data_IF_096546361799
#
_entry.id   IF_096546361799
#
_cell.length_a   1.000
_cell.length_b   1.000
_cell.length_c   1.000
_cell.angle_alpha   90.00
_cell.angle_beta   90.00
_cell.angle_gamma   90.00
#
_symmetry.space_group_name_H-M   'P 1'
#
loop_
_entity.id
_entity.type
_entity.pdbx_description
1 polymer ?
#
# COMPACT_ATOMS: atom_id res chain seq x y z
N UNK A 1 -44.57 15.53 -19.29
CA UNK A 1 -45.98 16.13 -18.83
C UNK A 1 -44.99 15.33 -17.38
N UNK A 2 -44.64 16.95 -16.94
CA UNK A 2 -43.57 16.77 -15.89
C UNK A 2 -44.22 16.54 -14.39
N UNK A 3 -43.94 15.52 -13.68
CA UNK A 3 -44.53 15.15 -12.34
C UNK A 3 -43.60 16.52 -11.60
N UNK A 4 -44.54 17.08 -10.98
CA UNK A 4 -44.36 18.26 -9.99
C UNK A 4 -43.76 17.53 -8.60
N UNK A 5 -42.37 17.48 -8.48
CA UNK A 5 -41.34 16.61 -8.03
C UNK A 5 -41.82 17.39 -6.52
N UNK A 6 -42.37 16.59 -5.47
CA UNK A 6 -42.17 16.96 -4.06
C UNK A 6 -41.24 18.18 -3.36
N UNK A 7 -41.76 19.02 -2.83
CA UNK A 7 -40.79 20.09 -1.91
C UNK A 7 -40.21 19.71 -1.09
N UNK A 8 -39.54 18.31 -0.84
CA UNK A 8 -38.62 17.83 0.18
C UNK A 8 -37.41 18.28 0.40
N UNK A 9 -37.14 19.27 1.14
CA UNK A 9 -35.87 19.26 1.19
C UNK A 9 -35.15 18.12 2.17
N UNK A 10 -33.75 18.29 1.91
CA UNK A 10 -32.85 16.75 2.60
C UNK A 10 -32.11 16.92 3.69
N UNK A 11 -32.04 15.79 4.58
CA UNK A 11 -31.08 16.29 5.83
C UNK A 11 -29.80 15.58 5.07
N UNK A 12 -29.04 16.74 6.24
CA UNK A 12 -27.57 16.72 5.78
C UNK A 12 -26.31 16.35 6.50
N UNK A 13 -26.26 15.47 6.88
CA UNK A 13 -25.09 15.45 8.32
C UNK A 13 -23.59 15.94 8.04
N UNK A 14 -23.00 16.86 8.72
CA UNK A 14 -21.70 17.44 8.86
C UNK A 14 -20.48 16.21 8.89
N UNK A 15 -19.63 16.73 8.01
CA UNK A 15 -18.78 15.39 8.45
C UNK A 15 -17.35 15.72 9.44
N UNK A 16 -17.55 17.23 9.49
CA UNK A 16 -17.28 17.66 10.53
C UNK A 16 -17.07 17.79 11.98
N UNK A 17 -18.78 17.57 12.65
CA UNK A 17 -19.27 17.65 13.74
C UNK A 17 -20.40 17.27 14.19
N UNK A 18 -20.73 15.95 12.98
CA UNK A 18 -21.90 15.47 12.59
C UNK A 18 -23.10 15.96 13.31
N UNK A 19 -23.36 17.23 12.96
CA UNK A 19 -24.65 18.47 13.38
C UNK A 19 -25.32 17.44 11.72
N UNK A 20 -26.78 17.82 12.37
CA UNK A 20 -27.76 17.23 11.54
C UNK A 20 -28.84 18.78 10.30
N UNK A 21 -28.54 19.32 9.57
CA UNK A 21 -28.56 20.34 8.98
C UNK A 21 -29.76 19.99 7.38
N UNK A 22 -31.18 20.76 8.09
CA UNK A 22 -32.45 20.65 6.99
C UNK A 22 -32.07 21.40 5.82
N UNK A 23 -31.43 21.27 4.60
CA UNK A 23 -30.70 21.51 3.51
C UNK A 23 -32.47 21.85 2.88
N UNK A 24 -32.78 22.99 2.37
CA UNK A 24 -33.78 23.40 1.18
C UNK A 24 -33.19 23.03 -0.03
N UNK A 25 -34.68 22.78 -1.09
CA UNK A 25 -33.83 22.39 -2.25
C UNK A 25 -32.73 23.80 -3.13
N UNK A 26 -33.29 24.98 -2.98
CA UNK A 26 -33.09 25.94 -3.38
C UNK A 26 -31.50 26.03 -3.15
N UNK A 27 -31.12 25.34 -2.15
CA UNK A 27 -29.34 25.41 -2.21
C UNK A 27 -29.10 24.07 -2.56
N UNK A 28 -29.41 23.35 -3.67
CA UNK A 28 -28.72 21.85 -4.13
C UNK A 28 -28.01 22.75 -4.82
N UNK A 29 -26.41 22.00 -4.97
CA UNK A 29 -25.39 22.34 -6.18
C UNK A 29 -24.64 23.88 -5.29
N UNK A 30 -25.23 24.46 -4.56
CA UNK A 30 -24.49 25.55 -3.46
C UNK A 30 -23.68 24.68 -2.14
N UNK A 31 -21.98 25.54 -2.54
CA UNK A 31 -21.22 25.79 -1.50
C UNK A 31 -21.99 26.15 0.27
N UNK A 32 -22.56 25.41 0.82
CA UNK A 32 -22.77 26.21 2.05
C UNK A 32 -22.12 26.09 3.41
N UNK A 33 -21.49 26.69 3.90
CA UNK A 33 -21.16 26.90 5.65
C UNK A 33 -21.62 26.06 6.56
N UNK A 34 -21.46 24.60 7.45
CA UNK A 34 -22.09 24.56 8.36
C UNK A 34 -21.72 25.65 9.61
N UNK A 35 -22.89 25.79 9.93
CA UNK A 35 -23.65 26.97 11.06
C UNK A 35 -22.71 26.55 12.33
N UNK A 36 -22.76 25.30 12.59
CA UNK A 36 -21.98 24.61 14.00
C UNK A 36 -20.26 24.77 14.04
N UNK A 37 -19.76 24.32 13.25
CA UNK A 37 -18.28 24.18 13.00
C UNK A 37 -17.80 25.44 11.65
N UNK A 38 -18.30 25.74 10.84
CA UNK A 38 -17.73 26.56 9.43
C UNK A 38 -17.42 26.07 8.36
N UNK A 39 -17.12 24.41 8.35
CA UNK A 39 -16.84 23.76 7.03
C UNK A 39 -17.38 24.17 6.33
N UNK A 40 -17.37 23.81 5.06
CA UNK A 40 -17.67 23.94 3.55
C UNK A 40 -18.31 22.99 2.91
N UNK A 41 -19.25 22.51 2.71
CA UNK A 41 -19.58 21.28 1.99
C UNK A 41 -20.67 21.13 1.03
N UNK A 42 -20.58 20.88 -0.41
CA UNK A 42 -21.29 21.04 -1.30
C UNK A 42 -22.75 20.35 -1.08
N UNK A 43 -23.95 20.89 -0.99
CA UNK A 43 -25.19 20.51 -0.86
C UNK A 43 -25.62 19.68 -2.22
N UNK A 44 -25.54 18.43 -2.41
CA UNK A 44 -25.62 17.20 -3.42
C UNK A 44 -26.34 16.56 -2.57
N UNK A 45 -27.55 16.32 -2.89
CA UNK A 45 -28.67 15.40 -2.64
C UNK A 45 -28.20 13.65 -3.00
N UNK A 46 -27.08 13.77 -4.13
CA UNK A 46 -26.79 12.11 -4.35
C UNK A 46 -25.60 11.01 -3.45
N UNK A 47 -25.15 12.39 -2.61
CA UNK A 47 -24.39 12.09 -1.65
C UNK A 47 -24.79 11.60 -0.50
N UNK A 48 -26.36 11.91 -0.28
CA UNK A 48 -27.19 11.50 1.36
C UNK A 48 -27.56 9.79 1.10
N UNK A 49 -27.92 9.44 -0.15
CA UNK A 49 -27.82 8.07 -0.69
C UNK A 49 -27.41 6.67 -0.40
N UNK A 50 -26.13 7.29 -0.34
CA UNK A 50 -24.86 6.18 0.01
C UNK A 50 -25.26 5.58 1.67
N UNK A 51 -25.27 6.35 2.39
CA UNK A 51 -25.78 6.25 3.75
C UNK A 51 -26.44 5.21 4.28
N UNK A 52 -28.00 5.38 3.49
CA UNK A 52 -29.15 4.43 3.63
C UNK A 52 -28.52 3.35 3.32
N UNK A 53 -28.04 2.98 2.02
CA UNK A 53 -27.27 1.79 1.75
C UNK A 53 -26.12 1.23 3.12
N UNK A 54 -25.17 2.41 3.53
CA UNK A 54 -24.56 1.70 4.50
C UNK A 54 -25.33 0.67 5.42
N UNK A 55 -26.53 1.63 6.16
CA UNK A 55 -27.57 0.81 7.26
C UNK A 55 -28.10 -0.49 6.83
N UNK A 56 -28.64 -0.47 5.27
CA UNK A 56 -29.20 -1.63 4.97
C UNK A 56 -28.38 -2.90 5.31
N UNK A 57 -26.59 -2.18 4.76
CA UNK A 57 -25.88 -3.88 5.13
C UNK A 57 -25.30 -3.96 6.77
N UNK A 58 -26.14 -3.50 7.55
CA UNK A 58 -25.36 -3.53 9.08
C UNK A 58 -26.60 -4.18 9.65
N UNK A 59 -26.82 -5.86 9.99
CA UNK A 59 -27.88 -5.99 10.38
C UNK A 59 -28.05 -5.86 11.82
N UNK A 60 -28.71 -5.18 12.62
CA UNK A 60 -29.10 -4.98 13.72
C UNK A 60 -29.21 -6.63 14.58
N UNK A 61 -28.05 -6.89 15.14
CA UNK A 61 -27.87 -7.81 15.96
C UNK A 61 -27.94 -7.65 17.03
N UNK A 62 -29.81 -7.69 17.65
CA UNK A 62 -30.29 -7.75 18.91
C UNK A 62 -30.74 -9.37 18.60
N UNK A 63 -29.30 -10.04 18.66
CA UNK A 63 -29.74 -11.62 19.23
C UNK A 63 -28.65 -11.84 20.33
N UNK A 64 -29.38 -12.15 21.29
CA UNK A 64 -28.76 -12.97 22.63
C UNK A 64 -27.67 -14.32 22.28
N UNK A 65 -26.46 -13.79 21.64
CA UNK A 65 -25.92 -14.97 20.57
C UNK A 65 -25.08 -16.29 22.07
N UNK A 66 -25.43 -17.22 22.07
CA UNK A 66 -25.20 -18.19 22.37
C UNK A 66 -24.03 -18.49 22.83
N UNK A 67 -22.96 -18.26 21.72
CA UNK A 67 -21.00 -18.53 21.69
C UNK A 67 -20.72 -17.46 22.83
N UNK A 68 -21.65 -16.71 23.75
CA UNK A 68 -20.67 -15.67 24.67
C UNK A 68 -20.10 -16.59 25.58
N UNK A 69 -20.23 -17.77 26.10
CA UNK A 69 -19.87 -18.71 26.80
C UNK A 69 -18.65 -19.53 26.31
N UNK A 70 -18.34 -19.45 24.82
CA UNK A 70 -17.44 -20.09 23.84
C UNK A 70 -16.44 -19.52 23.94
N UNK A 71 -16.61 -17.85 23.69
CA UNK A 71 -15.74 -16.89 23.84
C UNK A 71 -15.15 -16.55 25.18
N UNK A 72 -15.96 -16.47 26.19
CA UNK A 72 -15.67 -16.82 27.50
C UNK A 72 -14.23 -17.66 27.71
N UNK A 73 -14.79 -19.00 27.94
CA UNK A 73 -13.73 -20.17 27.79
C UNK A 73 -12.54 -19.66 26.58
N UNK A 74 -12.64 -19.94 25.73
CA UNK A 74 -11.20 -19.57 24.49
C UNK A 74 -10.54 -18.52 24.96
N UNK A 75 -11.23 -17.02 25.99
CA UNK A 75 -10.28 -16.72 26.69
C UNK A 75 -9.90 -16.84 28.23
N UNK A 76 -10.44 -17.45 28.31
CA UNK A 76 -9.91 -18.39 30.00
C UNK A 76 -9.33 -18.98 29.40
N UNK A 77 -8.85 -19.67 28.42
CA UNK A 77 -8.21 -21.13 27.97
C UNK A 77 -6.70 -20.08 27.59
N UNK A 78 -7.20 -19.08 27.09
CA UNK A 78 -6.41 -18.02 26.21
C UNK A 78 -4.97 -17.15 26.97
N UNK A 79 -5.83 -16.63 28.30
CA UNK A 79 -5.27 -16.22 29.81
C UNK A 79 -4.28 -17.32 30.39
N UNK A 80 -5.18 -18.37 29.87
CA UNK A 80 -4.07 -19.69 31.23
C UNK A 80 -2.89 -19.82 29.78
N UNK A 81 -3.02 -20.42 28.62
CA UNK A 81 -1.86 -20.59 27.39
C UNK A 81 -0.86 -19.70 27.66
N UNK A 82 -1.47 -17.89 27.68
CA UNK A 82 -0.43 -16.85 27.59
C UNK A 82 0.41 -16.84 29.11
N UNK A 83 -0.52 -17.16 30.52
CA UNK A 83 0.24 -17.26 31.95
C UNK A 83 1.10 -18.48 32.09
N UNK A 84 0.70 -19.88 31.46
CA UNK A 84 1.46 -20.58 31.16
C UNK A 84 2.83 -20.54 30.34
N UNK A 85 2.48 -19.60 29.02
CA UNK A 85 3.57 -19.49 27.60
C UNK A 85 4.60 -18.69 27.93
N UNK A 86 4.65 -18.01 29.38
CA UNK A 86 5.69 -17.01 29.89
C UNK A 86 6.94 -17.87 30.34
N UNK A 87 6.41 -18.80 30.52
CA UNK A 87 7.84 -20.23 30.89
C UNK A 87 8.58 -20.50 30.23
N UNK A 88 8.35 -20.11 28.75
CA UNK A 88 9.19 -20.72 27.27
C UNK A 88 9.16 -19.09 26.57
N UNK A 89 10.32 -18.67 26.16
CA UNK A 89 10.81 -17.97 25.52
C UNK A 89 11.15 -18.89 24.28
N UNK A 90 10.64 -18.05 23.18
CA UNK A 90 11.01 -18.51 21.79
C UNK A 90 9.61 -19.54 20.84
N UNK A 91 9.17 -18.76 20.17
CA UNK A 91 8.93 -19.32 18.78
C UNK A 91 7.65 -19.31 17.98
N UNK A 92 6.53 -19.14 18.86
CA UNK A 92 4.78 -19.52 18.20
C UNK A 92 4.57 -18.17 17.57
N UNK A 93 4.41 -17.27 18.57
CA UNK A 93 3.78 -15.76 17.51
C UNK A 93 5.08 -15.22 16.42
N UNK A 94 6.13 -15.46 16.42
CA UNK A 94 7.02 -15.37 15.56
C UNK A 94 6.90 -15.55 14.07
N UNK A 95 6.26 -17.13 13.95
CA UNK A 95 5.40 -17.40 12.49
C UNK A 95 4.14 -16.94 12.11
N UNK A 96 3.53 -16.22 13.02
CA UNK A 96 1.89 -15.71 12.86
C UNK A 96 2.52 -14.34 12.20
N UNK A 97 3.57 -13.73 12.51
CA UNK A 97 3.60 -12.66 12.23
C UNK A 97 5.29 -12.76 11.35
N UNK A 98 4.90 -12.68 10.02
CA UNK A 98 5.69 -13.05 9.06
C UNK A 98 5.32 -11.66 8.40
N UNK A 99 6.38 -10.87 8.74
CA UNK A 99 6.34 -9.54 8.04
C UNK A 99 6.81 -9.61 6.75
N UNK A 100 5.79 -9.80 5.58
CA UNK A 100 6.33 -10.67 4.20
C UNK A 100 6.63 -9.09 3.64
N UNK A 101 6.83 -8.01 4.26
CA UNK A 101 7.62 -6.44 3.53
C UNK A 101 8.84 -6.04 4.41
N UNK A 102 9.88 -6.41 3.81
CA UNK A 102 10.97 -5.89 3.25
C UNK A 102 11.17 -4.75 2.36
N UNK A 103 10.06 -4.08 2.35
CA UNK A 103 9.95 -3.13 1.07
C UNK A 103 10.10 -1.27 1.36
N UNK A 104 11.44 -1.13 1.78
CA UNK A 104 11.69 0.13 2.72
C UNK A 104 13.25 0.21 3.12
N UNK A 105 14.39 -1.40 2.64
CA UNK A 105 15.50 -1.35 3.21
C UNK A 105 16.53 -0.44 2.24
N UNK A 106 16.64 0.72 2.88
CA UNK A 106 18.16 1.71 2.03
C UNK A 106 19.14 0.92 2.32
N UNK A 107 19.65 1.00 0.64
CA UNK A 107 20.99 0.41 0.27
C UNK A 107 21.73 1.27 -0.55
N UNK A 108 23.39 0.35 -1.02
CA UNK A 108 24.15 0.61 -1.60
C UNK A 108 24.24 0.04 -2.36
N UNK A 109 23.82 0.62 -4.00
CA UNK A 109 24.47 -0.30 -5.26
C UNK A 109 26.14 -0.24 -5.42
N UNK A 110 26.33 -1.40 -5.51
CA UNK A 110 27.98 -1.66 -5.15
C UNK A 110 28.38 -2.94 -5.90
N UNK A 111 29.01 -3.47 -6.94
CA UNK A 111 29.64 -4.34 -7.95
C UNK A 111 31.12 -4.49 -7.55
N UNK A 112 31.43 -5.47 -7.42
CA UNK A 112 33.27 -5.95 -6.92
C UNK A 112 33.64 -5.59 -8.03
N UNK A 113 34.65 -4.96 -8.32
CA UNK A 113 35.21 -4.45 -9.37
C UNK A 113 34.55 -3.63 -10.68
N UNK A 114 33.82 -3.16 -10.46
CA UNK A 114 33.43 -1.96 -11.57
C UNK A 114 32.63 -0.71 -11.00
N UNK A 115 33.03 0.21 -12.00
CA UNK A 115 32.19 1.62 -11.23
C UNK A 115 31.15 1.92 -11.59
N UNK A 116 30.63 0.88 -12.87
CA UNK A 116 29.32 1.11 -13.39
C UNK A 116 27.87 -0.06 -13.53
N UNK A 117 27.36 0.03 -12.41
CA UNK A 117 26.29 -1.02 -12.60
C UNK A 117 25.15 -0.92 -13.18
N UNK A 118 24.87 -2.34 -14.51
CA UNK A 118 24.04 -1.88 -15.53
C UNK A 118 22.74 -2.36 -14.91
N UNK A 119 21.71 -1.44 -15.06
CA UNK A 119 20.28 -1.72 -14.49
C UNK A 119 19.03 -1.58 -15.97
N UNK A 120 18.17 -2.52 -15.56
CA UNK A 120 16.96 -2.29 -16.57
C UNK A 120 16.20 -1.59 -16.12
N UNK A 121 15.37 -0.72 -17.13
CA UNK A 121 14.23 -0.70 -17.23
C UNK A 121 13.05 -1.34 -16.89
N UNK A 122 13.00 -2.57 -17.24
CA UNK A 122 11.77 -3.53 -17.61
C UNK A 122 12.67 -5.00 -16.69
N UNK A 123 11.80 -5.89 -16.37
CA UNK A 123 11.97 -7.01 -15.54
C UNK A 123 12.69 -8.43 -16.34
N UNK A 124 12.15 -8.49 -17.89
CA UNK A 124 12.91 -9.12 -18.55
C UNK A 124 14.27 -8.65 -19.43
N UNK A 125 14.63 -7.69 -19.40
CA UNK A 125 16.10 -7.18 -19.67
C UNK A 125 17.29 -7.43 -18.57
N UNK A 126 16.49 -7.41 -16.85
CA UNK A 126 17.42 -7.47 -15.90
C UNK A 126 17.50 -9.07 -15.53
N UNK A 127 16.46 -10.03 -16.23
CA UNK A 127 17.49 -12.00 -15.92
C UNK A 127 18.78 -11.74 -16.99
N UNK A 128 18.64 -11.24 -18.36
CA UNK A 128 19.15 -10.93 -19.44
C UNK A 128 21.15 -10.62 -19.00
N UNK A 129 20.56 -9.21 -18.12
CA UNK A 129 22.05 -8.81 -17.41
C UNK A 129 22.29 -10.39 -16.39
N UNK A 130 21.53 -10.51 -15.45
CA UNK A 130 21.88 -11.64 -14.81
C UNK A 130 22.87 -12.64 -15.05
N UNK A 131 22.03 -13.40 -15.80
CA UNK A 131 22.88 -14.48 -16.70
C UNK A 131 24.02 -14.24 -17.08
N UNK A 132 24.16 -12.81 -18.45
CA UNK A 132 25.17 -12.28 -18.95
C UNK A 132 26.43 -11.99 -17.67
N UNK A 133 25.95 -11.56 -16.41
CA UNK A 133 26.99 -11.07 -15.30
C UNK A 133 27.72 -12.79 -14.98
N UNK A 134 26.95 -13.97 -14.88
CA UNK A 134 26.98 -15.31 -14.36
C UNK A 134 27.90 -15.57 -15.39
N UNK A 135 27.77 -15.62 -16.74
CA UNK A 135 28.80 -16.32 -17.66
C UNK A 135 30.12 -15.44 -18.11
N UNK A 136 29.65 -14.27 -17.76
CA UNK A 136 31.50 -13.74 -17.51
C UNK A 136 31.00 -13.00 -18.92
N UNK A 137 29.87 -12.91 -19.80
CA UNK A 137 29.99 -12.34 -20.93
C UNK A 137 30.15 -10.66 -21.64
N UNK A 138 31.22 -10.14 -21.44
CA UNK A 138 30.89 -8.93 -21.63
C UNK A 138 29.99 -8.18 -23.23
N UNK A 139 30.23 -9.48 -24.13
CA UNK A 139 29.14 -9.02 -25.60
C UNK A 139 27.90 -8.93 -25.32
N UNK A 140 27.31 -9.86 -24.86
CA UNK A 140 25.96 -9.58 -24.35
C UNK A 140 25.38 -8.27 -23.77
N UNK A 141 26.42 -8.07 -22.79
CA UNK A 141 25.78 -6.67 -21.99
C UNK A 141 26.14 -5.50 -23.14
N UNK A 142 27.51 -5.18 -23.88
CA UNK A 142 27.39 -4.61 -25.03
C UNK A 142 26.18 -3.94 -25.68
N UNK A 143 26.06 -5.52 -26.44
CA UNK A 143 24.16 -5.75 -27.40
C UNK A 143 23.26 -4.62 -26.84
N UNK A 144 23.06 -5.16 -25.43
CA UNK A 144 21.58 -4.38 -24.59
C UNK A 144 21.97 -2.97 -24.48
N UNK A 145 23.05 -2.49 -23.91
CA UNK A 145 23.56 -1.38 -24.24
C UNK A 145 23.19 -0.68 -25.43
N UNK A 146 23.43 -1.38 -26.81
CA UNK A 146 23.41 -0.75 -27.91
C UNK A 146 22.10 -0.36 -27.99
N UNK A 147 21.53 -1.77 -27.77
CA UNK A 147 19.70 -1.77 -28.03
C UNK A 147 18.99 -0.34 -26.65
N UNK A 148 19.67 0.06 -25.58
CA UNK A 148 18.88 1.42 -25.24
C UNK A 148 18.33 0.67 -23.92
N UNK A 149 18.40 -0.39 -23.91
CA UNK A 149 17.70 -0.98 -22.75
C UNK A 149 18.91 -1.39 -21.30
N UNK A 150 19.60 -0.71 -21.48
CA UNK A 150 20.39 -0.74 -20.11
C UNK A 150 20.49 0.37 -19.53
N UNK A 151 20.80 0.68 -18.21
CA UNK A 151 21.05 2.29 -18.30
C UNK A 151 22.11 2.32 -17.06
N UNK A 152 23.58 2.62 -17.33
CA UNK A 152 24.71 2.34 -16.16
C UNK A 152 24.32 3.63 -14.93
N UNK A 153 24.06 2.83 -14.21
CA UNK A 153 24.01 3.48 -12.56
C UNK A 153 25.26 3.35 -12.19
N UNK A 154 25.71 4.95 -11.10
CA UNK A 154 27.28 4.98 -11.05
C UNK A 154 26.99 3.82 -9.61
N UNK A 155 28.00 3.20 -9.20
CA UNK A 155 28.52 2.33 -7.96
C UNK A 155 28.74 3.89 -6.90
N UNK A 156 28.03 2.97 -5.86
CA UNK A 156 27.85 3.68 -4.71
C UNK A 156 26.41 4.42 -4.39
N UNK A 157 26.07 4.79 -5.40
CA UNK A 157 24.91 5.26 -5.53
C UNK A 157 23.87 4.59 -4.32
N UNK A 158 23.21 5.72 -3.69
CA UNK A 158 21.90 5.07 -2.71
C UNK A 158 20.40 4.75 -3.22
N UNK A 159 20.09 4.02 -2.98
CA UNK A 159 18.80 3.62 -3.52
C UNK A 159 17.82 3.01 -2.12
N UNK A 160 16.66 2.94 -2.99
CA UNK A 160 15.60 1.95 -1.88
C UNK A 160 14.92 1.05 -2.91
N UNK A 161 15.09 -0.12 -1.75
CA UNK A 161 15.01 -1.55 -2.24
C UNK A 161 13.10 -1.46 -2.18
N UNK A 162 12.44 -1.66 -3.59
CA UNK A 162 10.84 -1.77 -3.30
C UNK A 162 10.09 -3.33 -3.47
N UNK A 163 11.36 -3.93 -4.31
CA UNK A 163 10.86 -5.70 -4.18
C UNK A 163 12.57 -6.22 -4.15
N UNK A 164 12.11 -7.51 -4.03
CA UNK A 164 13.27 -8.49 -4.21
C UNK A 164 12.86 -10.15 -4.72
N UNK A 165 12.97 -10.20 -6.12
CA UNK A 165 12.86 -11.39 -6.82
C UNK A 165 13.94 -12.58 -6.65
N UNK A 166 13.84 -13.33 -5.54
CA UNK A 166 14.87 -14.35 -4.86
C UNK A 166 15.11 -15.42 -6.30
N UNK A 167 13.69 -15.92 -6.79
CA UNK A 167 13.71 -16.74 -7.77
C UNK A 167 14.93 -16.09 -9.01
N UNK A 168 14.37 -14.89 -9.67
CA UNK A 168 15.83 -14.58 -10.34
C UNK A 168 16.79 -13.35 -10.49
N UNK A 169 17.36 -13.58 -9.24
CA UNK A 169 18.16 -12.84 -8.09
C UNK A 169 17.84 -11.44 -8.84
N UNK A 170 16.86 -10.72 -9.07
CA UNK A 170 16.72 -9.71 -9.18
C UNK A 170 16.22 -8.89 -8.16
N UNK A 171 16.13 -7.41 -8.01
CA UNK A 171 15.59 -6.47 -7.43
C UNK A 171 15.06 -5.00 -7.95
N UNK A 172 14.15 -4.87 -7.93
CA UNK A 172 13.29 -3.64 -7.77
C UNK A 172 13.28 -2.80 -6.84
N UNK A 173 14.43 -1.19 -7.30
CA UNK A 173 14.69 -0.30 -6.39
C UNK A 173 14.68 1.07 -7.20
N UNK A 174 14.48 1.75 -6.49
CA UNK A 174 14.31 3.18 -6.88
C UNK A 174 15.63 4.00 -6.25
N UNK A 175 16.19 4.87 -7.04
CA UNK A 175 17.10 5.67 -6.91
C UNK A 175 17.04 6.92 -6.51
N UNK A 176 17.67 7.24 -5.36
CA UNK A 176 17.85 7.89 -4.64
C UNK A 176 18.63 9.31 -4.58
N UNK A 177 20.37 8.67 -5.22
CA UNK A 177 20.77 9.80 -5.45
C UNK A 177 21.73 9.31 -6.37
N UNK A 178 22.12 10.18 -7.50
CA UNK A 178 22.62 10.30 -8.80
C UNK A 178 22.15 10.84 -9.52
N UNK A 179 22.60 10.32 -11.36
CA UNK A 179 22.01 11.10 -12.51
C UNK A 179 20.44 10.53 -12.32
N UNK A 180 20.24 9.25 -12.18
CA UNK A 180 19.06 8.59 -12.37
C UNK A 180 18.32 8.88 -11.19
N UNK A 181 18.34 9.72 -10.10
CA UNK A 181 17.42 10.11 -8.94
C UNK A 181 15.86 10.09 -9.33
N UNK A 182 14.96 9.27 -8.60
CA UNK A 182 13.36 9.32 -8.84
C UNK A 182 13.29 8.34 -9.84
N UNK A 183 14.15 7.81 -10.32
CA UNK A 183 13.96 6.19 -11.08
C UNK A 183 13.60 5.50 -10.37
N UNK A 184 12.48 4.12 -10.96
CA UNK A 184 12.63 3.27 -10.62
C UNK A 184 13.03 2.23 -11.51
N UNK A 185 13.64 0.91 -11.18
CA UNK A 185 15.13 0.70 -12.12
C UNK A 185 14.88 -1.04 -11.69
N UNK A 186 15.27 -1.81 -12.29
CA UNK A 186 15.82 -3.49 -11.95
C UNK A 186 17.54 -3.42 -12.09
N UNK A 187 17.78 -4.33 -10.92
CA UNK A 187 19.47 -4.62 -10.67
C UNK A 187 19.17 -5.69 -10.17
N UNK A 188 20.27 -6.76 -10.53
CA UNK A 188 21.04 -7.66 -10.19
C UNK A 188 21.05 -8.30 -8.61
N UNK A 189 20.54 -8.61 -8.26
CA UNK A 189 21.07 -8.90 -6.43
C UNK A 189 21.89 -9.03 -5.88
N UNK A 190 23.35 -9.45 -7.18
CA UNK A 190 24.68 -9.30 -6.53
C UNK A 190 24.94 -7.56 -6.66
N UNK A 191 24.68 -6.56 -6.65
CA UNK A 191 24.65 -5.01 -7.12
C UNK A 191 24.26 -4.37 -5.55
N UNK A 192 23.57 -5.29 -5.06
CA UNK A 192 22.93 -4.69 -3.39
C UNK A 192 23.60 -5.50 -2.12
N UNK A 193 24.30 -3.96 -1.29
CA UNK A 193 24.69 -4.07 -0.52
C UNK A 193 24.22 -2.95 0.73
#
# INVERSE_FOLDING_TARGET
MWEIGEMQGYTHTCAACDAQLKIHERYVGRALHCPTCGTEFLADPTLADIDDIIDELVPDRKRSIPWLPIIMAVALVAEAVLWLGQAQEDGFFEKLFRPNRTAGHFGVLVIEGRDQIPAAMDHETVVFIVDALEDADPGSLQALKVQGRIIDVASGSKIKVIERVRSERAARVRILEGQWTGRVVWVPELALR
#
